data_IF_740371748031
#
_entry.id   IF_740371748031
#
_cell.length_a   1.000
_cell.length_b   1.000
_cell.length_c   1.000
_cell.angle_alpha   90.00
_cell.angle_beta   90.00
_cell.angle_gamma   90.00
#
_symmetry.space_group_name_H-M   'P 1'
#
loop_
_entity.id
_entity.type
_entity.pdbx_description
1 polymer ?
#
# COMPACT_ATOMS: atom_id res chain seq x y z
N UNK A 1 0.77 -6.17 -21.14
CA UNK A 1 -0.33 -5.06 -20.51
C UNK A 1 0.20 -4.98 -19.25
N UNK A 2 0.41 -4.05 -18.48
CA UNK A 2 0.58 -3.81 -17.36
C UNK A 2 -0.95 -4.27 -16.40
N UNK A 3 -1.15 -5.09 -15.52
CA UNK A 3 -1.66 -5.33 -14.20
C UNK A 3 -1.85 -4.29 -13.69
N UNK A 4 -3.56 -3.91 -12.98
CA UNK A 4 -2.99 -3.11 -11.79
C UNK A 4 -4.11 -4.10 -10.86
N UNK A 5 -2.89 -3.92 -9.18
CA UNK A 5 -3.23 -4.28 -8.15
C UNK A 5 -4.06 -2.84 -7.44
N UNK A 6 -4.75 -3.59 -6.41
CA UNK A 6 -5.69 -2.75 -5.63
C UNK A 6 -5.63 -3.31 -4.10
N UNK A 7 -4.66 -2.33 -3.41
CA UNK A 7 -4.21 -2.80 -2.31
C UNK A 7 -5.41 -2.06 -0.95
N UNK A 8 -6.23 -2.48 -0.58
CA UNK A 8 -7.16 -1.70 0.41
C UNK A 8 -7.04 -2.04 1.69
N UNK A 9 -6.39 -0.79 1.93
CA UNK A 9 -5.81 -0.59 3.60
C UNK A 9 -6.40 -0.29 4.41
N UNK A 10 -7.87 -0.03 4.13
CA UNK A 10 -8.81 0.17 5.41
C UNK A 10 -8.92 -1.08 6.05
N UNK A 11 -9.02 -2.56 5.28
CA UNK A 11 -9.20 -3.62 6.30
C UNK A 11 -7.75 -3.87 7.21
N UNK A 12 -8.49 -5.56 8.15
CA UNK A 12 -6.66 -5.54 8.97
C UNK A 12 -7.30 -7.19 8.90
N UNK A 13 -6.65 -8.50 8.32
CA UNK A 13 -5.13 -7.94 7.53
C UNK A 13 -6.01 -6.98 6.38
N UNK A 14 -5.02 -6.41 5.84
CA UNK A 14 -5.14 -5.47 4.09
C UNK A 14 -6.18 -6.66 3.38
N UNK A 15 -6.78 -6.23 2.27
CA UNK A 15 -6.84 -6.82 1.12
C UNK A 15 -6.17 -6.01 -0.02
N UNK A 16 -6.15 -7.80 -1.53
CA UNK A 16 -5.76 -7.25 -2.24
C UNK A 16 -6.50 -7.68 -3.31
N UNK A 17 -6.90 -7.21 -4.31
CA UNK A 17 -7.35 -7.74 -5.53
C UNK A 17 -6.57 -7.65 -6.70
N UNK A 18 -6.66 -7.92 -7.93
CA UNK A 18 -6.93 -9.60 -7.73
C UNK A 18 -6.06 -10.65 -6.88
N UNK A 19 -4.93 -9.92 -6.32
CA UNK A 19 -3.90 -10.81 -5.33
C UNK A 19 -3.11 -9.90 -5.15
N UNK A 20 -1.51 -10.26 -4.01
CA UNK A 20 -0.24 -9.47 -3.86
C UNK A 20 0.44 -9.48 -4.95
N UNK A 21 0.30 -10.65 -5.85
CA UNK A 21 1.14 -11.11 -6.76
C UNK A 21 1.51 -9.35 -7.63
N UNK A 22 2.41 -8.97 -7.85
CA UNK A 22 3.38 -8.74 -9.09
C UNK A 22 4.32 -8.56 -9.78
N UNK A 23 4.03 -8.36 -11.54
CA UNK A 23 5.54 -8.18 -12.18
C UNK A 23 5.89 -6.62 -12.23
N UNK A 24 7.09 -6.71 -12.97
CA UNK A 24 7.95 -5.54 -13.40
C UNK A 24 6.73 -4.27 -14.55
N UNK A 25 6.15 -3.37 -13.96
CA UNK A 25 5.66 -2.78 -14.96
C UNK A 25 4.17 -2.66 -14.48
N UNK A 26 3.86 -3.89 -13.65
CA UNK A 26 2.33 -3.62 -13.08
C UNK A 26 2.30 -2.26 -12.24
N UNK A 27 1.21 -1.92 -11.78
CA UNK A 27 0.53 -0.63 -11.33
C UNK A 27 -0.31 -1.58 -10.01
N UNK A 28 0.20 -0.73 -9.13
CA UNK A 28 0.33 -0.37 -7.51
C UNK A 28 -0.37 0.32 -7.21
N UNK A 29 -2.02 0.39 -6.81
CA UNK A 29 -3.02 1.47 -5.84
C UNK A 29 -3.13 0.92 -4.62
N UNK A 30 -2.92 1.98 -3.31
CA UNK A 30 -3.61 1.66 -2.09
C UNK A 30 -4.82 2.51 -2.09
N UNK A 31 -5.78 1.41 -1.50
CA UNK A 31 -7.09 2.60 -1.08
C UNK A 31 -7.66 2.70 0.11
N UNK A 32 -8.56 3.18 0.35
CA UNK A 32 -8.95 3.44 1.53
C UNK A 32 -10.50 2.72 1.55
N UNK A 33 -11.01 2.29 0.60
CA UNK A 33 -12.28 1.33 0.50
C UNK A 33 -13.12 2.29 1.03
N UNK A 34 -14.45 1.67 1.44
CA UNK A 34 -15.49 1.85 2.37
C UNK A 34 -15.31 2.45 3.75
N UNK A 35 -13.97 2.53 4.39
CA UNK A 35 -13.63 3.32 5.14
C UNK A 35 -13.05 4.84 4.87
N UNK A 36 -13.39 5.41 4.12
CA UNK A 36 -13.17 6.39 3.65
C UNK A 36 -14.00 7.48 4.18
N UNK A 37 -14.74 7.28 4.74
CA UNK A 37 -15.87 7.99 5.75
C UNK A 37 -15.39 8.11 6.97
N UNK A 38 -14.44 7.72 7.18
CA UNK A 38 -13.65 7.85 8.72
C UNK A 38 -12.20 7.82 8.86
N UNK A 39 -11.69 7.58 8.12
CA UNK A 39 -10.42 7.85 7.61
C UNK A 39 -10.05 9.07 6.81
N UNK A 40 -9.56 10.16 7.70
CA UNK A 40 -9.11 11.00 6.74
C UNK A 40 -7.39 11.54 5.91
N UNK A 41 -6.77 10.30 6.17
CA UNK A 41 -5.68 10.56 5.60
C UNK A 41 -4.93 8.68 5.61
N UNK A 42 -3.85 8.09 5.09
CA UNK A 42 -3.18 6.89 5.13
C UNK A 42 -1.77 7.12 4.71
N UNK A 43 -0.58 6.55 5.35
CA UNK A 43 0.25 7.04 4.75
C UNK A 43 1.32 5.09 4.50
N UNK A 44 1.68 4.65 3.47
CA UNK A 44 2.11 3.52 3.33
C UNK A 44 3.89 3.75 2.99
N UNK A 45 3.91 2.95 4.37
CA UNK A 45 5.69 3.17 4.20
C UNK A 45 6.64 1.55 3.72
N UNK A 46 7.63 1.83 2.97
CA UNK A 46 8.12 0.13 2.42
C UNK A 46 9.29 0.06 3.71
N UNK A 47 9.83 -0.87 4.10
CA UNK A 47 11.21 -0.96 4.24
C UNK A 47 11.51 -2.31 4.67
N UNK A 48 12.65 -3.04 4.40
CA UNK A 48 13.67 -1.97 4.67
C UNK A 48 13.62 -1.22 2.89
N UNK A 49 13.05 -1.85 2.35
CA UNK A 49 13.41 -1.93 -0.02
C UNK A 49 12.00 -1.50 -0.35
N UNK A 50 12.40 -0.64 -1.51
CA UNK A 50 10.81 -0.34 -1.70
C UNK A 50 10.88 -1.12 -3.60
N UNK A 51 10.02 -1.90 -3.78
CA UNK A 51 9.88 -2.34 -5.27
C UNK A 51 9.67 -1.46 -6.09
N UNK A 52 8.98 -0.12 -6.09
CA UNK A 52 8.40 0.93 -6.81
C UNK A 52 9.03 2.07 -7.51
N UNK A 53 8.52 2.29 -8.35
CA UNK A 53 9.53 3.07 -9.01
C UNK A 53 9.85 5.07 -8.57
N UNK A 54 9.06 5.10 -7.59
CA UNK A 54 8.71 6.20 -6.61
C UNK A 54 9.28 5.52 -5.62
N UNK A 55 9.91 6.50 -4.85
CA UNK A 55 9.84 6.20 -3.26
C UNK A 55 8.97 6.92 -2.34
N UNK A 56 8.73 5.44 -1.25
CA UNK A 56 7.88 6.31 -0.45
C UNK A 56 8.15 7.06 0.33
N UNK A 57 7.94 7.25 1.59
CA UNK A 57 6.09 7.04 1.75
C UNK A 57 5.66 7.63 0.78
N UNK A 58 3.84 7.10 0.84
CA UNK A 58 2.79 6.74 -0.18
C UNK A 58 1.56 7.93 0.80
N UNK A 59 1.04 8.91 0.32
CA UNK A 59 -0.19 9.04 1.49
C UNK A 59 -1.53 9.09 0.55
N UNK A 60 -2.15 8.42 1.34
CA UNK A 60 -3.81 8.57 0.77
C UNK A 60 -4.20 9.51 1.52
N UNK A 61 -5.66 10.32 0.94
CA UNK A 61 -6.48 11.23 1.17
C UNK A 61 -6.60 12.59 0.58
N UNK A 62 -7.51 13.08 0.99
CA UNK A 62 -8.43 14.19 0.21
C UNK A 62 -9.86 13.89 -0.96
N UNK A 63 -9.85 13.98 -1.62
CA UNK A 63 -11.67 13.45 -2.50
C UNK A 63 -11.24 11.70 -3.30
N UNK A 64 -9.93 11.62 -3.51
CA UNK A 64 -9.80 10.15 -4.13
C UNK A 64 -9.66 9.32 -3.42
N UNK A 65 -9.00 9.68 -2.36
CA UNK A 65 -8.59 8.28 -1.30
C UNK A 65 -8.18 6.84 -1.48
N UNK A 66 -7.24 7.17 -2.54
CA UNK A 66 -6.16 6.38 -3.11
C UNK A 66 -4.92 7.24 -4.04
N UNK A 67 -3.69 6.12 -3.75
CA UNK A 67 -2.85 6.72 -4.32
C UNK A 67 -2.94 7.02 -5.92
N UNK A 68 -2.40 7.60 -6.73
CA UNK A 68 -2.18 7.61 -7.93
C UNK A 68 -1.65 6.33 -8.12
N UNK A 69 -1.37 5.21 -9.47
CA UNK A 69 -0.86 4.05 -9.83
C UNK A 69 0.77 4.42 -9.72
N UNK A 70 1.32 3.81 -9.04
CA UNK A 70 2.64 3.16 -8.23
C UNK A 70 3.32 2.37 -9.17
N UNK A 71 4.01 2.37 -10.17
CA UNK A 71 4.57 1.55 -11.24
C UNK A 71 5.59 0.43 -10.57
N UNK A 72 5.54 -0.85 -10.77
CA UNK A 72 6.83 -1.60 -9.96
C UNK A 72 8.00 -1.76 -10.77
N UNK A 73 8.96 -1.00 -10.09
CA UNK A 73 10.12 -1.30 -10.62
C UNK A 73 11.05 -2.31 -11.40
N UNK A 74 11.25 -1.73 -12.83
CA UNK A 74 12.11 -2.73 -13.39
C UNK A 74 12.99 -3.62 -13.04
N UNK A 75 13.84 -2.97 -11.93
CA UNK A 75 14.87 -3.21 -11.50
C UNK A 75 14.97 -3.54 -10.20
N UNK A 76 13.64 -3.89 -9.35
CA UNK A 76 13.25 -4.69 -8.17
C UNK A 76 13.67 -5.63 -8.37
N UNK A 77 14.58 -6.15 -7.39
CA UNK A 77 14.35 -7.89 -7.35
C UNK A 77 13.20 -8.90 -7.26
N UNK A 78 12.93 -10.04 -7.15
CA UNK A 78 12.33 -11.08 -6.78
C UNK A 78 12.40 -11.48 -5.52
N UNK A 79 11.15 -11.08 -4.55
CA UNK A 79 10.55 -11.32 -3.54
C UNK A 79 9.71 -10.65 -3.10
N UNK A 80 9.53 -11.12 -1.87
CA UNK A 80 8.57 -10.23 -0.87
C UNK A 80 8.83 -8.89 -0.05
N UNK A 81 7.57 -8.06 -0.57
CA UNK A 81 8.26 -6.57 0.20
C UNK A 81 7.46 -6.09 0.89
N UNK A 82 7.80 -6.27 1.99
CA UNK A 82 6.88 -5.57 3.42
C UNK A 82 6.54 -4.33 3.43
N UNK A 83 5.46 -4.14 3.47
CA UNK A 83 5.11 -2.44 4.05
C UNK A 83 4.11 -2.36 4.99
N UNK A 84 4.11 -1.20 5.73
CA UNK A 84 3.71 -0.69 7.31
C UNK A 84 2.73 0.42 6.15
N UNK A 85 1.58 0.21 6.82
CA UNK A 85 0.31 1.47 6.70
C UNK A 85 0.29 2.08 8.04
N UNK A 86 -0.06 3.55 8.29
CA UNK A 86 -0.10 4.31 9.67
C UNK A 86 -1.47 5.51 9.19
N UNK A 87 -2.19 5.48 9.85
CA UNK A 87 -3.46 6.00 10.15
C UNK A 87 -4.02 7.04 10.81
N UNK A 88 -3.21 7.93 10.97
CA UNK A 88 -3.01 9.06 11.67
C UNK A 88 -4.35 9.29 11.82
N UNK A 89 -5.39 9.05 11.90
CA UNK A 89 -7.04 9.95 12.42
C UNK A 89 -7.96 8.78 12.71
N UNK A 90 -8.04 7.84 13.11
CA UNK A 90 -8.92 7.03 13.55
C UNK A 90 -9.39 7.80 15.09
N UNK A 91 -10.19 9.04 14.58
CA UNK A 91 -11.13 10.07 15.70
C UNK A 91 -12.02 9.18 16.79
N UNK A 92 -11.17 9.06 17.59
CA UNK A 92 -12.23 9.45 18.90
C UNK A 92 -13.40 8.43 19.63
N UNK A 93 -13.75 7.61 19.38
CA UNK A 93 -15.10 7.02 19.37
C UNK A 93 -14.74 5.48 20.21
N UNK A 94 -13.22 5.15 20.18
CA UNK A 94 -12.95 3.76 20.71
C UNK A 94 -12.56 4.49 22.20
N UNK A 95 -12.83 4.49 23.28
CA UNK A 95 -12.10 4.40 24.56
C UNK A 95 -11.18 3.57 24.57
N UNK A 96 -9.86 3.61 24.75
CA UNK A 96 -8.65 2.95 25.53
C UNK A 96 -7.61 3.61 24.91
N UNK A 97 -6.78 3.64 26.03
CA UNK A 97 -5.20 4.27 26.13
C UNK A 97 -4.70 5.70 25.36
N UNK A 98 -3.17 5.71 25.21
CA UNK A 98 -2.34 6.58 25.07
C UNK A 98 -1.59 6.24 23.44
N UNK A 99 -2.56 7.31 22.53
CA UNK A 99 -1.77 7.48 21.20
C UNK A 99 -1.54 6.00 20.54
N UNK A 100 -2.20 5.42 20.41
CA UNK A 100 -1.39 4.23 19.05
C UNK A 100 -2.56 4.17 18.05
N UNK A 101 -1.57 5.06 17.31
CA UNK A 101 -1.42 4.77 15.56
C UNK A 101 -2.00 3.28 15.29
N UNK A 102 -3.27 3.16 14.36
CA UNK A 102 -3.25 2.13 13.72
C UNK A 102 -2.24 1.61 12.35
N UNK A 103 -1.49 1.19 12.85
CA UNK A 103 -0.47 0.45 12.30
C UNK A 103 -0.95 -0.65 11.59
N UNK A 104 -0.88 -1.05 10.34
CA UNK A 104 -1.50 -2.20 9.27
C UNK A 104 -0.34 -2.50 9.09
N UNK A 105 0.14 -4.09 8.52
CA UNK A 105 1.07 -4.48 7.88
C UNK A 105 0.27 -5.40 6.52
N UNK A 106 1.00 -4.86 5.69
CA UNK A 106 1.00 -5.42 4.42
C UNK A 106 2.21 -5.60 3.48
N UNK A 107 2.30 -6.45 2.37
CA UNK A 107 3.15 -7.14 1.18
C UNK A 107 2.83 -7.23 0.19
N UNK A 108 3.74 -6.99 -0.74
CA UNK A 108 3.53 -7.09 -2.35
C UNK A 108 4.52 -8.16 -3.00
N UNK A 109 4.06 -9.41 -3.62
CA UNK A 109 5.09 -9.73 -4.01
C UNK A 109 5.54 -9.82 -5.33
N UNK A 110 6.80 -9.35 -5.36
CA UNK A 110 7.16 -8.98 -7.11
C UNK A 110 7.43 -11.17 -7.35
N UNK A 111 7.00 -11.31 -8.41
CA UNK A 111 7.22 -12.80 -8.72
C UNK A 111 8.10 -13.11 -10.04
N UNK A 112 8.02 -12.05 -10.80
CA UNK A 112 8.63 -11.69 -11.96
C UNK A 112 10.09 -11.66 -11.53
N UNK A 113 11.37 -12.52 -12.22
CA UNK A 113 12.39 -11.96 -12.48
C UNK A 113 13.06 -10.76 -13.13
N UNK A 114 13.76 -9.85 -12.70
CA UNK A 114 14.11 -8.50 -13.58
C UNK A 114 14.05 -8.67 -15.14
N UNK A 115 13.52 -7.92 -15.86
CA UNK A 115 13.69 -8.11 -17.14
C UNK A 115 15.49 -8.10 -17.75
N UNK A 116 16.60 -8.74 -17.97
CA UNK A 116 17.58 -8.91 -18.80
C UNK A 116 17.70 -7.39 -19.82
N UNK A 117 18.98 -6.29 -18.92
CA UNK A 117 19.05 -5.66 -19.68
C UNK A 117 19.65 -5.29 -20.70
#
# INVERSE_FOLDING_TARGET
>A
MANTIYIDISTTPVTYTPGPEVKHGDHVIFTLGAASATIASATVAFSPVNPLTTSGPYTLGGPTMATAPLTVSATAPKGIYPFEVNIPDEAKDRKLGPLEDDRKNGGIDVTSDPPEL
#
